data_IF_069636033554
#
_entry.id   IF_069636033554
#
_cell.length_a   1.000
_cell.length_b   1.000
_cell.length_c   1.000
_cell.angle_alpha   90.00
_cell.angle_beta   90.00
_cell.angle_gamma   90.00
#
_symmetry.space_group_name_H-M   'P 1'
#
loop_
_entity.id
_entity.type
_entity.pdbx_description
1 polymer ?
#
# COMPACT_ATOMS: atom_id res chain seq x y z
N UNK A 1 4.16 11.86 -12.95
CA UNK A 1 5.10 11.82 -11.53
C UNK A 1 4.71 13.22 -10.87
N UNK A 2 4.47 12.89 -9.84
CA UNK A 2 4.07 13.61 -8.74
C UNK A 2 4.99 14.19 -7.95
N UNK A 3 6.04 15.70 -7.47
CA UNK A 3 6.47 15.55 -6.75
C UNK A 3 6.18 16.90 -5.35
N UNK A 4 6.01 15.85 -3.75
CA UNK A 4 5.94 16.20 -2.71
C UNK A 4 7.05 15.90 -1.68
N UNK A 5 7.97 17.43 -1.47
CA UNK A 5 8.99 18.41 -1.15
C UNK A 5 10.34 17.14 -1.78
N UNK A 6 10.36 15.44 -1.11
CA UNK A 6 11.41 14.54 -1.44
C UNK A 6 10.74 13.80 -1.95
N UNK A 7 9.33 13.47 -1.89
CA UNK A 7 8.72 11.65 -2.05
C UNK A 7 8.40 12.68 -3.82
N UNK A 8 8.34 11.00 -4.53
CA UNK A 8 7.84 11.53 -5.79
C UNK A 8 7.15 9.88 -6.29
N UNK A 9 5.89 9.90 -6.76
CA UNK A 9 4.76 9.43 -6.76
C UNK A 9 5.23 9.34 -8.33
N UNK A 10 5.56 7.80 -8.72
CA UNK A 10 5.33 7.24 -10.00
C UNK A 10 3.90 6.49 -10.88
N UNK A 11 3.15 6.62 -9.87
CA UNK A 11 1.35 6.21 -10.42
C UNK A 11 0.81 6.79 -9.41
N UNK A 12 0.78 8.46 -9.95
CA UNK A 12 -0.15 9.41 -9.10
C UNK A 12 -1.59 9.40 -9.14
N UNK A 13 -1.78 8.81 -10.06
CA UNK A 13 -3.50 8.27 -10.51
C UNK A 13 -4.38 7.62 -9.52
N UNK A 14 -2.96 6.67 -8.32
CA UNK A 14 -3.16 5.72 -7.54
C UNK A 14 -3.80 6.35 -6.40
N UNK A 15 -3.65 7.34 -6.05
CA UNK A 15 -3.63 8.53 -4.83
C UNK A 15 -5.10 9.19 -5.12
N UNK A 16 -5.66 9.21 -6.30
CA UNK A 16 -7.52 9.84 -6.35
C UNK A 16 -7.96 8.61 -5.21
N UNK A 17 -7.70 7.34 -5.52
CA UNK A 17 -8.36 6.25 -4.58
C UNK A 17 -8.77 6.56 -3.30
N UNK A 18 -7.96 7.61 -2.41
CA UNK A 18 -8.07 7.61 -1.19
C UNK A 18 -8.70 8.75 -0.90
N UNK A 19 -10.18 9.16 -2.32
CA UNK A 19 -11.54 9.52 -2.50
C UNK A 19 -12.18 8.42 -1.92
N UNK A 20 -11.70 7.54 -2.02
CA UNK A 20 -12.90 6.37 -2.04
C UNK A 20 -13.00 5.80 -0.47
N UNK A 21 -12.00 5.76 0.08
CA UNK A 21 -12.23 5.85 1.49
C UNK A 21 -13.39 6.35 2.22
N UNK A 22 -14.07 7.62 2.50
CA UNK A 22 -15.03 7.65 2.89
C UNK A 22 -16.27 6.61 2.38
N UNK A 23 -16.24 6.28 1.25
CA UNK A 23 -17.06 5.26 0.67
C UNK A 23 -16.81 3.71 1.26
N UNK A 24 -15.61 3.27 1.61
CA UNK A 24 -15.48 2.31 2.39
C UNK A 24 -15.61 2.58 3.55
N UNK A 25 -15.97 3.41 4.40
CA UNK A 25 -15.83 3.50 5.79
C UNK A 25 -17.54 4.05 5.58
N UNK A 26 -18.69 4.04 4.60
CA UNK A 26 -20.07 4.48 4.61
C UNK A 26 -20.34 2.83 4.57
N UNK A 27 -19.47 1.72 3.53
CA UNK A 27 -19.77 0.69 3.33
C UNK A 27 -19.74 -0.38 4.69
N UNK A 28 -18.50 -0.17 5.64
CA UNK A 28 -18.13 -1.01 6.69
C UNK A 28 -18.97 -0.49 7.72
N UNK A 29 -19.40 0.78 8.04
CA UNK A 29 -20.56 0.82 8.66
C UNK A 29 -22.14 0.98 8.65
N UNK A 30 -22.01 -0.33 7.47
CA UNK A 30 -23.33 -0.66 7.34
C UNK A 30 -23.83 -1.28 8.87
N UNK A 31 -24.69 -1.17 9.91
CA UNK A 31 -25.00 -1.62 10.98
C UNK A 31 -26.19 -2.92 10.79
N UNK A 32 -25.83 -4.02 11.00
CA UNK A 32 -27.33 -4.90 11.06
C UNK A 32 -28.34 -4.61 10.64
N UNK A 33 -29.52 -4.58 10.29
CA UNK A 33 -30.90 -4.04 9.75
C UNK A 33 -31.55 -4.61 11.43
N UNK A 34 -31.69 -3.63 12.09
CA UNK A 34 -32.75 -4.01 13.51
C UNK A 34 -33.17 -5.28 13.80
N UNK A 35 -33.14 -5.91 14.40
CA UNK A 35 -33.88 -7.32 14.91
C UNK A 35 -35.19 -7.49 15.01
N UNK A 36 -35.92 -8.41 13.93
CA UNK A 36 -37.34 -8.30 13.84
C UNK A 36 -37.91 -9.33 15.16
N UNK A 37 -38.23 -8.26 15.65
CA UNK A 37 -39.32 -9.19 16.99
C UNK A 37 -40.56 -10.05 16.18
N UNK A 38 -39.95 -11.08 15.99
CA UNK A 38 -41.43 -12.56 16.54
C UNK A 38 -41.73 -12.93 17.85
N UNK A 39 -43.31 -12.90 17.74
CA UNK A 39 -44.21 -14.14 18.80
C UNK A 39 -43.52 -15.16 19.07
N UNK A 40 -42.78 -15.57 19.75
CA UNK A 40 -42.30 -16.90 20.09
C UNK A 40 -42.97 -17.51 21.16
N UNK A 41 -44.25 -18.66 20.90
CA UNK A 41 -45.11 -18.80 21.53
C UNK A 41 -44.49 -19.70 22.94
N UNK A 42 -44.01 -20.22 22.28
CA UNK A 42 -42.77 -21.13 23.81
C UNK A 42 -41.97 -20.06 24.33
N UNK A 43 -42.18 -19.14 24.61
CA UNK A 43 -41.00 -18.14 25.77
C UNK A 43 -41.81 -19.02 27.04
N UNK A 44 -43.08 -19.47 27.38
CA UNK A 44 -43.91 -19.43 28.37
C UNK A 44 -42.37 -21.01 29.10
N UNK A 45 -41.97 -21.69 28.12
CA UNK A 45 -41.02 -22.85 28.88
C UNK A 45 -39.97 -22.47 29.08
N UNK A 46 -39.10 -21.11 29.01
CA UNK A 46 -38.35 -20.25 29.66
C UNK A 46 -38.66 -19.09 30.92
N UNK A 47 -39.28 -19.39 31.14
CA UNK A 47 -40.18 -18.08 32.27
C UNK A 47 -39.87 -19.08 33.59
N UNK A 48 -38.55 -17.95 33.88
CA UNK A 48 -37.16 -19.15 34.82
C UNK A 48 -35.91 -18.97 34.48
N UNK A 49 -35.45 -18.81 33.12
CA UNK A 49 -34.17 -18.59 33.23
C UNK A 49 -33.55 -16.84 32.41
N UNK A 50 -32.66 -16.41 33.61
CA UNK A 50 -32.47 -14.88 33.69
C UNK A 50 -31.97 -14.89 32.05
N UNK A 51 -32.56 -14.63 30.75
CA UNK A 51 -31.49 -14.20 30.12
C UNK A 51 -30.67 -13.69 29.69
N UNK A 52 -29.42 -13.91 30.01
CA UNK A 52 -28.30 -12.44 29.68
C UNK A 52 -28.47 -12.08 28.40
N UNK A 53 -28.49 -10.51 28.56
CA UNK A 53 -28.37 -9.45 27.36
C UNK A 53 -26.85 -9.57 26.38
N UNK A 54 -26.92 -10.22 25.51
CA UNK A 54 -26.19 -10.35 25.08
C UNK A 54 -26.03 -9.26 24.07
N UNK A 55 -25.69 -8.35 24.40
CA UNK A 55 -26.00 -6.47 24.21
C UNK A 55 -25.18 -6.81 23.20
N UNK A 56 -25.52 -5.98 21.98
CA UNK A 56 -24.57 -6.19 20.62
C UNK A 56 -23.52 -5.63 21.15
N UNK A 57 -22.44 -5.72 20.76
CA UNK A 57 -20.60 -5.20 20.95
C UNK A 57 -20.73 -4.39 19.39
N UNK A 58 -20.90 -3.13 19.68
CA UNK A 58 -21.06 -1.84 19.01
C UNK A 58 -19.73 -1.97 18.33
N UNK A 59 -19.50 -1.91 17.11
CA UNK A 59 -17.93 -1.89 16.73
C UNK A 59 -17.24 -0.77 17.03
N UNK A 60 -15.88 -0.70 17.63
CA UNK A 60 -15.53 0.07 18.03
C UNK A 60 -14.71 0.76 17.22
N UNK A 61 -14.75 2.38 17.70
CA UNK A 61 -14.39 3.49 16.42
C UNK A 61 -13.04 3.23 15.85
N UNK A 62 -12.14 2.62 17.16
CA UNK A 62 -10.84 2.88 16.31
C UNK A 62 -10.32 1.66 15.58
N UNK A 63 -11.39 0.30 15.35
CA UNK A 63 -10.99 -0.78 14.43
C UNK A 63 -11.00 0.02 13.06
N UNK A 64 -11.88 0.85 12.87
CA UNK A 64 -12.77 1.31 11.92
C UNK A 64 -11.61 2.54 11.40
N UNK A 65 -11.04 3.35 12.49
CA UNK A 65 -10.10 4.10 12.29
C UNK A 65 -8.81 3.68 11.56
N UNK A 66 -8.50 2.37 12.16
CA UNK A 66 -7.25 1.25 11.96
C UNK A 66 -7.45 0.72 10.53
N UNK A 67 -8.85 0.44 10.58
CA UNK A 67 -8.87 -0.20 9.02
C UNK A 67 -8.84 0.76 7.97
N UNK A 68 -9.13 1.96 8.01
CA UNK A 68 -9.03 3.26 7.03
C UNK A 68 -7.73 3.31 7.04
N UNK A 69 -6.84 3.84 7.88
CA UNK A 69 -5.04 3.48 7.85
C UNK A 69 -4.37 2.84 7.19
N UNK A 70 -4.68 1.64 7.48
CA UNK A 70 -4.34 0.56 6.51
C UNK A 70 -4.68 0.31 5.14
N UNK A 71 -6.22 0.53 4.77
CA UNK A 71 -6.43 1.22 3.43
C UNK A 71 -6.01 2.36 2.71
N UNK A 72 -5.39 3.61 3.47
CA UNK A 72 -4.73 4.18 2.89
C UNK A 72 -3.11 4.30 2.58
N UNK A 73 -2.51 3.61 3.94
CA UNK A 73 -1.43 2.78 3.74
C UNK A 73 -1.05 2.39 2.40
N UNK A 74 -2.38 0.84 1.94
CA UNK A 74 -2.04 0.32 0.95
C UNK A 74 -1.92 1.58 -0.30
N UNK A 75 -2.94 2.33 -0.13
CA UNK A 75 -3.32 2.92 -1.37
C UNK A 75 -1.90 3.79 -2.01
N UNK A 76 -1.72 4.34 -0.80
CA UNK A 76 0.31 5.34 -1.05
C UNK A 76 1.39 4.23 -1.43
N UNK A 77 1.05 2.98 -0.78
CA UNK A 77 2.11 1.91 -1.04
C UNK A 77 2.06 1.26 -2.76
N UNK A 78 0.94 1.48 -3.18
CA UNK A 78 1.00 1.13 -4.64
C UNK A 78 0.56 2.52 -5.55
N UNK A 79 1.00 3.74 -5.03
CA UNK A 79 1.26 4.41 -6.00
C UNK A 79 2.75 4.88 -6.27
N UNK A 80 3.60 3.83 -5.58
CA UNK A 80 4.81 3.99 -5.57
C UNK A 80 5.81 5.64 -5.34
N UNK A 81 5.74 5.36 -3.95
CA UNK A 81 6.54 6.45 -3.12
C UNK A 81 7.64 6.19 -3.05
N UNK A 82 8.85 6.64 -4.08
CA UNK A 82 10.14 6.98 -3.84
C UNK A 82 10.55 8.13 -3.26
N UNK A 83 11.40 8.29 -2.03
CA UNK A 83 12.05 8.91 -1.70
C UNK A 83 13.48 9.06 -2.62
N UNK A 84 13.54 10.56 -3.05
CA UNK A 84 15.19 11.41 -3.07
C UNK A 84 15.68 10.66 -4.54
N UNK A 85 14.54 10.36 -5.50
CA UNK A 85 14.92 9.76 -6.70
C UNK A 85 16.15 10.04 -7.67
N UNK A 86 16.72 10.71 -6.81
CA UNK A 86 17.95 11.62 -8.15
C UNK A 86 17.67 12.08 -9.24
N UNK A 87 18.50 12.10 -10.37
CA UNK A 87 18.12 12.30 -11.56
C UNK A 87 18.20 10.95 -12.28
N UNK A 88 16.58 10.80 -12.74
CA UNK A 88 16.12 10.26 -13.92
C UNK A 88 17.20 9.51 -14.66
N UNK A 89 17.21 8.13 -15.37
CA UNK A 89 18.13 7.82 -16.37
C UNK A 89 17.78 8.76 -17.92
N UNK A 90 18.40 9.10 -18.38
CA UNK A 90 18.16 9.66 -19.43
C UNK A 90 17.41 8.90 -20.90
N UNK A 91 16.43 9.15 -21.18
CA UNK A 91 15.63 8.47 -22.09
C UNK A 91 14.84 7.67 -21.51
N UNK A 92 13.97 6.66 -23.16
CA UNK A 92 12.89 5.82 -22.97
C UNK A 92 13.22 4.58 -23.66
N UNK A 93 14.45 3.99 -24.07
CA UNK A 93 14.77 2.75 -24.38
C UNK A 93 15.58 1.52 -23.34
N UNK A 94 16.25 0.72 -23.88
CA UNK A 94 16.85 -0.41 -22.62
C UNK A 94 17.90 0.79 -22.31
N UNK A 95 18.31 0.14 -21.04
CA UNK A 95 19.32 0.47 -20.17
C UNK A 95 21.10 -0.25 -20.43
N UNK A 96 22.08 -0.01 -21.21
CA UNK A 96 23.19 -0.71 -21.50
C UNK A 96 23.74 -0.45 -20.13
N UNK A 97 24.28 -1.31 -18.88
CA UNK A 97 25.24 -0.94 -18.18
C UNK A 97 26.51 -1.69 -18.88
N UNK A 98 27.63 -0.85 -18.66
CA UNK A 98 29.24 -0.96 -19.51
C UNK A 98 29.78 -1.27 -18.08
N UNK A 99 30.45 -2.54 -17.60
CA UNK A 99 31.12 -2.48 -16.20
C UNK A 99 32.46 -2.84 -16.79
N UNK A 100 33.74 -2.37 -16.29
CA UNK A 100 35.27 -2.71 -16.47
C UNK A 100 34.92 -3.57 -15.29
N UNK A 101 35.58 -4.93 -15.40
CA UNK A 101 35.91 -5.97 -14.25
C UNK A 101 37.39 -6.37 -14.52
N UNK A 102 38.18 -5.48 -14.98
CA UNK A 102 39.69 -6.25 -14.53
C UNK A 102 40.11 -6.05 -13.72
N UNK A 103 41.42 -6.29 -13.94
CA UNK A 103 42.74 -6.13 -12.44
C UNK A 103 42.76 -4.70 -12.08
N UNK A 104 43.17 -3.76 -12.74
CA UNK A 104 42.96 -2.50 -12.84
C UNK A 104 41.89 -1.67 -12.07
N UNK A 105 40.53 -2.05 -12.00
CA UNK A 105 39.25 -1.70 -11.21
C UNK A 105 39.01 -2.06 -10.34
N UNK A 106 39.86 -2.87 -9.38
CA UNK A 106 39.73 -3.35 -8.30
C UNK A 106 39.73 -2.05 -7.16
N UNK A 107 39.97 -1.06 -7.76
CA UNK A 107 40.24 0.17 -6.53
C UNK A 107 39.02 1.02 -6.95
N UNK A 108 37.80 1.01 -5.59
CA UNK A 108 36.72 1.82 -5.73
C UNK A 108 35.93 0.55 -5.95
N UNK A 109 35.94 -0.51 -5.81
CA UNK A 109 34.99 -1.67 -6.52
C UNK A 109 33.73 -1.79 -5.90
N UNK A 110 33.94 -1.52 -4.43
CA UNK A 110 32.42 -1.34 -3.58
C UNK A 110 30.97 -0.03 -3.97
N UNK A 111 32.31 0.73 -4.13
CA UNK A 111 31.57 1.88 -4.67
C UNK A 111 30.79 1.69 -5.78
N UNK A 112 31.76 1.37 -6.76
CA UNK A 112 30.74 1.02 -8.14
C UNK A 112 29.71 0.44 -7.95
N UNK A 113 29.96 -0.79 -7.51
CA UNK A 113 28.85 -1.96 -7.03
C UNK A 113 27.63 -1.21 -7.00
N UNK A 114 27.81 -0.08 -5.81
CA UNK A 114 26.78 0.44 -5.08
C UNK A 114 25.91 1.45 -6.29
N UNK A 115 26.66 2.24 -7.11
CA UNK A 115 26.42 2.87 -8.23
C UNK A 115 25.84 1.67 -9.06
N UNK A 116 26.10 1.16 -9.54
CA UNK A 116 25.44 0.41 -9.99
C UNK A 116 24.16 -0.93 -9.98
N UNK A 117 24.13 -1.15 -8.75
CA UNK A 117 22.30 -1.23 -8.10
C UNK A 117 21.87 -0.01 -8.41
N UNK A 118 22.08 1.29 -7.72
CA UNK A 118 20.95 2.39 -7.83
C UNK A 118 20.89 2.35 -9.25
N UNK A 119 21.54 2.11 -10.16
CA UNK A 119 21.48 2.21 -11.75
C UNK A 119 20.33 1.28 -12.14
N UNK A 120 20.79 0.05 -11.93
CA UNK A 120 19.79 -1.14 -11.95
C UNK A 120 18.21 -0.75 -11.43
N UNK A 121 18.44 -0.38 -9.81
CA UNK A 121 16.80 -0.08 -9.44
C UNK A 121 16.09 1.01 -10.00
N UNK A 122 16.92 1.74 -10.36
CA UNK A 122 16.06 3.31 -11.74
C UNK A 122 15.99 2.64 -12.47
N UNK A 123 16.10 1.80 -13.52
CA UNK A 123 15.81 1.04 -14.71
C UNK A 123 14.80 -0.09 -14.27
N UNK A 124 14.77 -0.65 -13.30
CA UNK A 124 13.73 -1.44 -12.66
C UNK A 124 12.28 -0.81 -12.67
N UNK A 125 12.84 0.82 -11.85
CA UNK A 125 11.54 1.25 -11.66
C UNK A 125 11.10 1.69 -12.83
N UNK A 126 11.39 2.57 -13.50
CA UNK A 126 11.35 2.92 -14.67
C UNK A 126 10.40 1.67 -16.11
N UNK A 127 10.64 0.62 -15.83
CA UNK A 127 10.11 -0.46 -16.59
C UNK A 127 10.92 -0.56 -17.77
N UNK A 128 12.33 -0.17 -17.69
CA UNK A 128 13.04 -0.31 -18.94
C UNK A 128 14.19 -1.70 -18.96
N UNK A 129 13.82 -2.72 -19.70
CA UNK A 129 15.11 -3.75 -20.32
C UNK A 129 16.58 -3.44 -19.87
N UNK A 130 17.55 -4.34 -19.25
CA UNK A 130 18.87 -4.12 -18.73
C UNK A 130 19.34 -5.01 -19.55
N UNK A 131 20.42 -4.41 -20.16
CA UNK A 131 21.82 -4.97 -20.83
C UNK A 131 22.94 -4.70 -19.84
N UNK A 132 23.88 -5.84 -19.60
CA UNK A 132 25.32 -6.00 -19.51
C UNK A 132 26.04 -6.42 -20.08
N UNK A 133 26.95 -5.05 -20.66
CA UNK A 133 28.05 -5.73 -21.01
C UNK A 133 29.51 -5.31 -19.79
N UNK A 134 30.13 -6.51 -19.62
CA UNK A 134 30.96 -6.40 -18.53
C UNK A 134 32.50 -7.19 -19.11
#
# INVERSE_FOLDING_TARGET
MVTLGGLVFLAPAILAALILLPVIFWLLRVTPPAPRRLSFPAIRLLLGLQAQEETPERMPWWLLLMRLLLAALIIVALAHPVLNPGSALPGSGPVLLVVDNGWASGKGWPERQEALRDAVDKAERAGRDLVLLA
#
